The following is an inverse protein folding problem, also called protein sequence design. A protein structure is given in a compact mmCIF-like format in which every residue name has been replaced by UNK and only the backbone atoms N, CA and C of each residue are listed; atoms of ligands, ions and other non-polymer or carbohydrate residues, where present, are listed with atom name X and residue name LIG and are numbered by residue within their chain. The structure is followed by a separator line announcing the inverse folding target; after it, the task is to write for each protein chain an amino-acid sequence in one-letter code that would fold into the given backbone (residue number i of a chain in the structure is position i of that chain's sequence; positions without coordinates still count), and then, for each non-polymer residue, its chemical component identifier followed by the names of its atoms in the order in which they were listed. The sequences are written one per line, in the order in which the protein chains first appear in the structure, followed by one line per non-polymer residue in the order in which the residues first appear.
data_IF_103302929050
#
_entry.id   IF_103302929050
#
_cell.length_a   1.000
_cell.length_b   1.000
_cell.length_c   1.000
_cell.angle_alpha   90.00
_cell.angle_beta   90.00
_cell.angle_gamma   90.00
#
_symmetry.space_group_name_H-M   'P 1'
#
loop_
_entity.id
_entity.type
_entity.pdbx_description
1 polymer ?
#
# COMPACT_ATOMS: atom_id res chain seq x y z
N UNK A 1 -2.18 18.52 8.97
CA UNK A 1 -2.36 17.02 8.39
C UNK A 1 -1.35 17.05 6.70
N UNK A 2 0.09 16.43 6.95
CA UNK A 2 0.72 16.31 6.72
C UNK A 2 0.63 15.10 5.06
N UNK A 3 -0.36 15.45 4.19
CA UNK A 3 -0.36 14.66 2.94
C UNK A 3 1.56 14.01 2.50
N UNK A 4 2.01 12.96 2.14
CA UNK A 4 3.45 12.65 1.87
C UNK A 4 2.83 12.18 0.69
N UNK A 5 3.52 13.42 -0.52
CA UNK A 5 3.15 13.56 -1.68
C UNK A 5 4.74 12.97 -2.30
N UNK A 6 5.08 11.85 -3.64
CA UNK A 6 5.81 11.58 -3.81
C UNK A 6 5.72 11.19 -5.37
N UNK A 7 6.14 11.61 -6.22
CA UNK A 7 6.76 11.84 -7.66
C UNK A 7 7.28 10.17 -7.84
N UNK A 8 6.25 9.41 -9.09
CA UNK A 8 6.46 8.40 -9.19
C UNK A 8 7.71 8.13 -10.78
N UNK A 9 7.88 7.22 -11.30
CA UNK A 9 8.53 6.86 -12.17
C UNK A 9 8.45 8.28 -13.47
N UNK A 10 9.27 9.17 -13.27
CA UNK A 10 9.28 10.18 -14.41
C UNK A 10 8.35 10.08 -15.41
N UNK A 11 8.65 8.68 -16.22
CA UNK A 11 7.62 8.63 -17.93
C UNK A 11 6.59 8.28 -17.05
N UNK A 12 5.94 7.84 -16.09
CA UNK A 12 4.50 7.92 -15.85
C UNK A 12 3.62 8.95 -15.36
N UNK A 13 4.65 10.30 -15.66
CA UNK A 13 3.61 11.69 -15.10
C UNK A 13 2.89 11.57 -13.93
N UNK A 14 2.87 10.03 -12.65
CA UNK A 14 2.14 9.90 -11.68
C UNK A 14 2.57 10.32 -10.49
N UNK A 15 1.80 10.98 -9.42
CA UNK A 15 2.25 10.97 -8.00
C UNK A 15 1.46 9.82 -6.95
N UNK A 16 1.88 9.16 -6.08
CA UNK A 16 1.42 8.70 -5.20
C UNK A 16 1.11 9.48 -3.90
N UNK A 17 0.36 9.87 -3.20
CA UNK A 17 -0.39 10.61 -1.95
C UNK A 17 -0.44 9.37 -0.66
N UNK A 18 0.14 9.55 0.11
CA UNK A 18 0.10 8.33 1.34
C UNK A 18 -0.42 9.19 2.73
N UNK A 19 -1.68 8.50 2.95
CA UNK A 19 -2.31 8.90 4.08
C UNK A 19 -2.52 7.94 5.16
N UNK A 20 -2.27 8.11 6.68
CA UNK A 20 -2.19 7.38 7.80
C UNK A 20 -3.89 7.97 8.92
N UNK A 21 -4.76 6.59 8.92
CA UNK A 21 -5.95 7.23 9.65
C UNK A 21 -5.75 6.08 10.85
N UNK A 22 -6.05 6.47 11.85
CA UNK A 22 -6.13 5.84 13.24
C UNK A 22 -7.73 5.87 14.08
N UNK A 23 -7.29 4.97 14.30
CA UNK A 23 -9.12 5.29 14.97
C UNK A 23 -10.26 5.34 14.32
N UNK A 24 -10.26 4.23 12.99
CA UNK A 24 -11.26 4.48 11.98
C UNK A 24 -12.32 3.67 12.62
N UNK A 25 -13.75 3.97 12.51
CA UNK A 25 -14.94 3.93 12.70
C UNK A 25 -15.99 2.99 11.45
N UNK A 26 -15.37 3.12 10.21
CA UNK A 26 -16.17 2.48 9.29
C UNK A 26 -15.29 1.61 8.30
N UNK A 27 -14.43 1.47 8.77
CA UNK A 27 -13.62 0.68 8.20
C UNK A 27 -14.19 -0.78 6.76
N UNK A 28 -15.50 -0.90 6.81
CA UNK A 28 -16.28 -1.69 6.19
C UNK A 28 -16.66 -0.92 5.23
N UNK A 29 -17.65 0.12 4.99
CA UNK A 29 -17.63 0.88 4.27
C UNK A 29 -16.48 1.55 3.77
N UNK A 30 -15.27 2.11 4.23
CA UNK A 30 -13.86 2.40 3.82
C UNK A 30 -13.87 0.90 2.39
N UNK A 31 -14.11 -0.14 3.08
CA UNK A 31 -13.36 -1.72 2.32
C UNK A 31 -14.38 -1.11 1.31
N UNK A 32 -15.85 -1.14 1.45
CA UNK A 32 -16.59 -1.77 0.12
C UNK A 32 -16.75 -0.64 -0.92
N UNK A 33 -16.43 0.56 -0.54
CA UNK A 33 -16.49 1.98 -1.41
C UNK A 33 -14.64 1.64 -2.45
N UNK A 34 -14.15 1.05 -1.86
CA UNK A 34 -12.61 0.80 -2.19
C UNK A 34 -13.13 -0.03 -3.81
N UNK A 35 -13.83 -1.33 -3.16
CA UNK A 35 -13.98 -2.67 -3.97
C UNK A 35 -15.46 -2.17 -5.28
N UNK A 36 -15.96 -1.21 -4.55
CA UNK A 36 -17.13 -0.65 -5.85
C UNK A 36 -16.16 0.32 -6.61
N UNK A 37 -14.78 0.54 -6.89
CA UNK A 37 -14.68 1.97 -7.27
C UNK A 37 -15.35 3.08 -7.29
N UNK A 38 -15.75 3.43 -6.05
CA UNK A 38 -16.36 4.51 -5.73
C UNK A 38 -15.44 5.29 -5.11
N UNK A 39 -14.19 5.00 -4.55
CA UNK A 39 -12.73 5.46 -3.91
C UNK A 39 -11.66 4.83 -4.61
N UNK A 40 -11.20 5.85 -4.78
CA UNK A 40 -9.92 5.60 -6.53
C UNK A 40 -8.83 5.81 -5.17
N UNK A 41 -8.23 4.46 -4.72
CA UNK A 41 -7.57 4.48 -3.46
C UNK A 41 -7.10 3.14 -3.31
N UNK A 42 -5.83 2.48 -2.71
CA UNK A 42 -5.08 1.58 -1.87
C UNK A 42 -6.08 1.31 -0.81
N UNK A 43 -6.61 0.88 0.02
CA UNK A 43 -6.64 1.08 1.75
C UNK A 43 -5.65 -0.66 1.84
N UNK A 44 -4.85 -0.15 2.70
CA UNK A 44 -3.75 -0.85 3.01
C UNK A 44 -3.94 -1.11 4.63
N UNK A 45 -3.48 -2.22 5.22
CA UNK A 45 -3.31 -2.52 6.60
C UNK A 45 -2.30 -2.00 6.79
N UNK A 46 -2.39 -0.74 7.87
CA UNK A 46 -1.23 -0.68 8.27
C UNK A 46 -0.11 -1.24 9.22
N UNK A 47 -0.62 -2.35 9.94
CA UNK A 47 0.28 -3.41 10.83
C UNK A 47 1.27 -4.04 9.66
N UNK A 48 1.24 -3.75 8.58
CA UNK A 48 2.22 -4.58 6.95
C UNK A 48 2.94 -3.97 7.01
N UNK A 49 3.08 -2.30 7.05
CA UNK A 49 3.70 -1.57 6.93
C UNK A 49 4.65 -0.79 7.62
N UNK A 50 6.11 -0.96 7.70
CA UNK A 50 7.29 -0.87 8.30
C UNK A 50 7.77 0.79 7.83
N UNK A 51 7.51 0.71 6.42
CA UNK A 51 8.45 2.11 6.09
C UNK A 51 7.41 2.56 4.46
N UNK A 52 6.67 4.05 4.40
CA UNK A 52 6.45 4.43 3.38
C UNK A 52 6.99 4.22 2.00
N UNK A 53 8.17 3.92 2.03
CA UNK A 53 8.91 3.30 0.89
C UNK A 53 8.71 2.15 0.14
N UNK A 54 8.18 1.08 1.33
CA UNK A 54 7.77 -0.04 0.46
C UNK A 54 6.61 0.22 -0.34
N UNK A 55 5.84 0.89 0.04
CA UNK A 55 4.34 1.28 -0.46
C UNK A 55 4.51 2.25 -1.77
N UNK A 56 5.40 3.07 -2.03
CA UNK A 56 6.42 3.50 -2.98
C UNK A 56 6.65 2.82 -3.92
N UNK A 57 7.41 1.60 -3.97
CA UNK A 57 7.97 1.06 -4.89
C UNK A 57 7.03 -0.10 -5.29
N UNK A 58 5.92 -0.48 -4.60
CA UNK A 58 4.87 -1.30 -4.91
C UNK A 58 4.03 -0.45 -5.72
N UNK A 59 3.38 0.99 -5.43
CA UNK A 59 3.14 1.78 -6.51
C UNK A 59 3.63 1.89 -7.65
N UNK A 60 4.56 2.67 -7.46
CA UNK A 60 5.65 2.67 -8.72
C UNK A 60 5.69 1.74 -10.13
N UNK A 61 6.08 0.47 -9.09
CA UNK A 61 5.70 -0.95 -10.14
C UNK A 61 4.45 -1.05 -10.80
N UNK A 62 3.37 -0.61 -9.94
CA UNK A 62 1.98 -0.73 -10.59
C UNK A 62 1.72 0.51 -11.42
N UNK A 63 2.55 1.60 -11.52
CA UNK A 63 2.17 2.55 -12.79
C UNK A 63 2.91 2.08 -13.74
N UNK A 64 3.98 1.43 -13.49
CA UNK A 64 4.89 1.10 -14.97
C UNK A 64 4.30 0.11 -15.37
N UNK A 65 3.39 -0.61 -14.96
CA UNK A 65 3.07 -2.29 -15.40
C UNK A 65 1.60 -1.44 -15.94
N UNK A 66 1.26 -0.59 -15.63
CA UNK A 66 -0.10 -0.11 -16.26
C UNK A 66 0.08 1.02 -17.61
N UNK A 67 1.45 1.57 -17.62
CA UNK A 67 1.99 2.29 -18.38
C UNK A 67 2.07 0.89 -19.53
N UNK A 68 2.37 -0.24 -19.16
CA UNK A 68 3.21 -0.76 -20.33
C UNK A 68 1.99 -1.30 -20.83
N UNK A 69 0.86 -2.01 -20.52
CA UNK A 69 -0.54 -2.59 -20.52
C UNK A 69 -0.13 -4.07 -20.14
N UNK A 70 0.85 -3.96 -19.01
CA UNK A 70 1.34 -5.67 -18.23
C UNK A 70 0.98 -5.33 -17.00
N UNK A 71 -0.44 -4.97 -16.37
CA UNK A 71 -1.04 -5.68 -15.37
C UNK A 71 -1.58 -6.62 -15.15
N UNK A 72 -1.43 -7.49 -14.09
CA UNK A 72 -1.97 -8.87 -13.60
C UNK A 72 -3.03 -8.92 -12.91
N UNK A 73 -3.32 -7.48 -12.34
CA UNK A 73 -4.80 -7.52 -11.48
C UNK A 73 -5.59 -6.54 -12.40
N UNK A 74 -6.84 -6.24 -11.99
CA UNK A 74 -7.87 -5.43 -12.62
C UNK A 74 -7.68 -3.74 -13.14
N UNK A 75 -6.95 -3.23 -11.74
CA UNK A 75 -6.40 -1.84 -11.68
C UNK A 75 -5.33 -1.37 -10.72
N UNK A 76 -4.95 -0.40 -11.20
CA UNK A 76 -3.31 -0.13 -10.66
C UNK A 76 -3.54 -0.32 -8.99
N UNK A 77 -4.59 0.36 -8.45
CA UNK A 77 -4.69 0.22 -7.02
C UNK A 77 -4.61 -1.31 -6.17
N UNK A 78 -5.41 -2.21 -7.20
CA UNK A 78 -5.12 -3.78 -6.91
C UNK A 78 -4.00 -4.05 -7.04
N UNK A 79 -3.22 -3.66 -8.01
CA UNK A 79 -1.95 -4.05 -8.36
C UNK A 79 -0.79 -3.43 -7.88
N UNK A 80 -0.97 -2.58 -6.95
CA UNK A 80 -0.26 -2.06 -5.61
C UNK A 80 -0.30 -2.81 -4.51
N UNK A 81 -1.46 -3.50 -4.15
CA UNK A 81 -1.77 -4.43 -3.02
C UNK A 81 -1.39 -6.02 -3.38
N UNK A 82 -1.38 -5.96 -5.05
CA UNK A 82 -0.82 -7.26 -5.35
C UNK A 82 0.85 -7.51 -5.13
N UNK A 83 1.68 -5.83 -5.55
CA UNK A 83 3.09 -5.82 -5.62
C UNK A 83 3.42 -5.87 -4.09
N UNK A 84 2.27 -5.28 -3.38
CA UNK A 84 3.53 -5.40 -1.56
C UNK A 84 3.60 -7.10 -1.03
N UNK A 85 2.31 -8.07 -1.51
CA UNK A 85 2.30 -9.64 -1.25
C UNK A 85 3.44 -10.40 -2.38
N UNK A 86 4.10 -11.36 -1.46
CA UNK A 86 5.22 -12.09 -1.93
C UNK A 86 4.40 -13.07 -3.11
N UNK A 87 2.93 -13.30 -2.70
CA UNK A 87 2.72 -14.42 -3.18
C UNK A 87 1.75 -13.71 -4.80
N UNK A 88 1.63 -14.72 -5.90
CA UNK A 88 1.21 -15.39 -7.01
C UNK A 88 0.11 -15.01 -6.92
N UNK A 89 -0.51 -15.10 -6.07
CA UNK A 89 -2.13 -15.43 -5.97
C UNK A 89 -3.14 -14.27 -5.68
N UNK A 90 -3.90 -13.36 -6.63
CA UNK A 90 -4.17 -12.35 -6.36
C UNK A 90 -5.30 -11.87 -5.08
N UNK A 91 -6.23 -13.00 -5.14
CA UNK A 91 -7.29 -12.64 -3.93
C UNK A 91 -6.56 -12.65 -2.43
N UNK A 92 -5.43 -13.58 -2.30
CA UNK A 92 -4.78 -13.80 -1.05
C UNK A 92 -3.85 -12.57 -0.97
N UNK A 93 -3.02 -11.49 -2.02
CA UNK A 93 -2.53 -10.56 -1.98
C UNK A 93 -3.34 -9.75 -1.76
N UNK A 94 -4.77 -9.26 -1.92
CA UNK A 94 -5.66 -8.18 -1.50
C UNK A 94 -6.01 -8.77 -0.11
N UNK A 95 -6.62 -10.07 0.10
CA UNK A 95 -6.62 -10.24 1.57
C UNK A 95 -5.79 -10.01 2.78
N UNK A 96 -4.55 -10.29 2.26
CA UNK A 96 -3.39 -9.75 3.66
C UNK A 96 -2.96 -8.84 3.72
N UNK A 97 -2.80 -7.97 2.32
CA UNK A 97 -2.57 -6.47 2.33
C UNK A 97 -3.50 -5.91 2.28
N UNK A 98 -4.73 -5.86 1.73
CA UNK A 98 -6.08 -5.06 1.74
C UNK A 98 -6.57 -5.14 2.82
N UNK A 99 -7.21 -3.99 3.80
CA UNK A 99 -7.93 -3.72 4.85
C UNK A 99 -9.15 -5.04 5.38
N UNK A 100 -9.39 -5.24 5.96
CA UNK A 100 -10.83 -5.98 6.19
C UNK A 100 -11.24 -5.31 7.49
N UNK A 101 -12.98 -5.45 7.44
CA UNK A 101 -13.45 -4.77 8.83
C UNK A 101 -13.98 -4.70 10.19
N UNK A 102 -12.11 -4.95 10.58
CA UNK A 102 -11.98 -4.53 11.73
C UNK A 102 -10.79 -3.76 12.14
N UNK A 103 -9.74 -3.42 10.71
CA UNK A 103 -8.64 -2.51 11.38
C UNK A 103 -9.29 -1.51 11.76
N UNK A 104 -8.37 -0.76 12.35
CA UNK A 104 -8.83 0.33 13.08
C UNK A 104 -7.36 1.40 12.43
N UNK A 105 -6.54 1.10 12.48
CA UNK A 105 -5.07 1.70 11.54
C UNK A 105 -4.73 1.42 10.29
N UNK A 106 -5.62 2.30 8.99
CA UNK A 106 -5.00 1.77 8.48
C UNK A 106 -4.41 2.67 6.97
N UNK A 107 -3.86 2.35 6.51
CA UNK A 107 -2.53 3.50 4.93
C UNK A 107 -3.69 3.61 4.04
N UNK A 108 -3.94 4.91 3.33
CA UNK A 108 -4.62 4.81 2.31
C UNK A 108 -3.31 5.21 1.45
N UNK A 109 -2.92 4.77 0.10
CA UNK A 109 -2.42 5.49 -1.23
C UNK A 109 -3.29 5.53 -2.16
N UNK A 110 -3.31 7.04 -3.00
CA UNK A 110 -4.08 7.83 -3.57
C UNK A 110 -2.63 7.28 -5.10
N UNK A 111 -2.84 7.08 -5.74
CA UNK A 111 -2.01 7.22 -7.51
C UNK A 111 -2.86 8.33 -8.08
N UNK A 112 -1.96 9.81 -8.45
CA UNK A 112 -2.84 10.72 -9.52
C UNK A 112 -1.76 10.89 -9.79
N UNK A 113 -2.80 12.32 -11.39
CA UNK A 113 -1.89 13.46 -11.78
C UNK A 113 -2.12 14.21 -10.73
N UNK A 114 -1.03 15.01 -11.16
CA UNK A 114 -0.20 16.43 -10.73
C UNK A 114 -1.81 17.38 -10.06
N UNK A 115 -2.81 17.04 -11.11
CA UNK A 115 -4.26 18.48 -10.93
C UNK A 115 -5.06 17.39 -10.04
N UNK A 116 -4.88 16.08 -9.53
CA UNK A 116 -6.42 15.44 -9.27
C UNK A 116 -6.51 15.81 -7.50
N UNK A 117 -5.11 16.05 -6.95
CA UNK A 117 -4.96 15.23 -5.54
C UNK A 117 -6.15 15.83 -4.94
N UNK A 118 -6.51 17.31 -5.03
CA UNK A 118 -7.12 18.02 -4.11
C UNK A 118 -8.38 17.63 -4.08
N UNK A 119 -9.05 16.93 -5.39
CA UNK A 119 -10.34 16.06 -5.41
C UNK A 119 -10.47 14.62 -5.00
N UNK A 120 -9.40 14.50 -4.84
CA UNK A 120 -9.31 12.83 -4.24
C UNK A 120 -9.07 12.87 -2.61
N UNK A 121 -8.03 13.75 -2.20
CA UNK A 121 -8.04 13.94 -0.74
C UNK A 121 -9.18 14.76 -0.51
N UNK A 122 -10.10 15.55 -0.76
CA UNK A 122 -11.25 15.80 -0.36
C UNK A 122 -12.21 14.65 -0.13
N UNK A 123 -12.31 13.81 -1.06
CA UNK A 123 -13.29 12.83 -0.81
C UNK A 123 -12.83 11.20 -0.47
N UNK A 124 -11.64 11.51 0.14
CA UNK A 124 -11.25 10.53 1.13
C UNK A 124 -11.71 10.90 2.87
N UNK A 125 -11.66 12.11 2.94
CA UNK A 125 -11.51 13.27 4.01
C UNK A 125 -13.31 12.83 4.22
N UNK A 126 -13.78 12.85 3.18
CA UNK A 126 -15.63 12.69 3.11
C UNK A 126 -15.86 11.12 4.07
N UNK A 127 -14.82 10.38 3.68
CA UNK A 127 -15.53 8.76 3.34
C UNK A 127 -14.98 8.42 4.69
N UNK A 128 -13.80 8.54 5.06
CA UNK A 128 -12.64 7.92 6.33
C UNK A 128 -13.30 8.38 7.40
N UNK A 129 -14.00 7.72 8.72
CA UNK A 129 -14.20 8.14 9.74
C UNK A 129 -13.47 7.94 10.77
N UNK A 130 -12.17 8.45 11.28
CA UNK A 130 -11.32 8.31 11.71
C UNK A 130 -10.44 9.89 12.09
N UNK A 131 -8.69 9.07 12.42
CA UNK A 131 -8.18 10.61 12.93
C UNK A 131 -6.89 10.61 12.02
N UNK A 132 -6.99 11.26 11.11
CA UNK A 132 -5.83 11.53 10.02
C UNK A 132 -4.51 11.88 11.09
N UNK A 133 -3.48 11.19 10.66
CA UNK A 133 -2.39 11.43 11.63
C UNK A 133 -1.15 11.52 10.42
N UNK A 134 0.16 11.81 10.97
CA UNK A 134 1.16 12.03 10.77
C UNK A 134 1.88 10.91 9.93
N UNK A 135 2.22 10.36 8.82
CA UNK A 135 2.90 8.98 8.49
C UNK A 135 4.24 8.95 9.27
N UNK A 136 4.93 10.19 9.76
CA UNK A 136 6.10 9.69 10.98
C UNK A 136 5.45 8.85 11.87
N UNK A 137 4.33 8.78 12.37
CA UNK A 137 4.07 7.57 13.28
C UNK A 137 3.74 5.98 12.77
N UNK A 138 4.16 6.16 11.61
CA UNK A 138 3.19 4.50 10.99
C UNK A 138 3.97 3.29 11.73
N UNK A 139 5.29 3.47 12.24
CA UNK A 139 6.16 2.76 13.02
C UNK A 139 5.32 2.31 14.39
N UNK A 140 4.57 3.05 14.81
CA UNK A 140 3.78 2.88 16.04
C UNK A 140 2.68 1.91 15.56
N UNK A 141 2.16 1.41 14.64
CA UNK A 141 0.83 0.74 14.27
C UNK A 141 1.89 -0.59 13.29
N UNK A 142 3.42 -0.73 13.17
CA UNK A 142 4.03 -1.60 12.18
C UNK A 142 3.76 -2.84 13.24
N UNK A 143 3.26 -3.80 12.89
CA UNK A 143 3.79 -5.57 13.64
C UNK A 143 4.74 -5.97 12.72
N UNK A 144 5.80 -6.00 13.60
CA UNK A 144 7.12 -6.27 12.75
C UNK A 144 7.27 -7.88 12.87
N UNK A 145 7.00 -8.61 14.10
CA UNK A 145 7.15 -10.19 13.84
C UNK A 145 6.06 -10.33 12.93
N UNK A 146 4.83 -10.25 12.51
CA UNK A 146 3.96 -10.01 11.60
C UNK A 146 3.89 -10.14 10.12
N UNK A 147 4.88 -8.93 10.26
CA UNK A 147 5.80 -8.59 8.87
C UNK A 147 6.69 -9.72 8.59
N UNK A 148 7.39 -9.80 9.61
CA UNK A 148 8.51 -10.84 8.99
C UNK A 148 8.26 -12.31 8.60
N UNK A 149 6.95 -12.44 9.39
CA UNK A 149 6.18 -13.90 9.17
C UNK A 149 5.83 -13.41 7.41
N UNK A 150 5.27 -13.03 7.24
CA UNK A 150 4.33 -12.33 5.66
C UNK A 150 5.59 -12.18 5.02
N UNK A 151 6.62 -11.45 4.70
CA UNK A 151 7.63 -11.61 4.29
C UNK A 151 8.69 -12.86 4.03
N UNK A 152 8.91 -13.69 4.85
CA UNK A 152 9.33 -15.00 5.40
C UNK A 152 11.01 -14.54 5.53
N UNK A 153 11.19 -13.20 5.96
CA UNK A 153 12.59 -12.82 6.54
C UNK A 153 13.20 -13.62 7.78
N UNK A 154 14.33 -13.98 7.97
CA UNK A 154 15.17 -14.18 8.59
C UNK A 154 15.73 -13.41 9.68
N UNK A 155 16.03 -14.01 11.01
CA UNK A 155 16.55 -13.24 11.84
C UNK A 155 18.35 -13.22 11.43
N UNK A 156 18.67 -14.28 10.53
CA UNK A 156 20.21 -13.91 10.42
C UNK A 156 20.24 -12.96 8.74
N UNK A 157 19.17 -13.08 8.13
CA UNK A 157 19.25 -12.01 7.19
C UNK A 157 19.24 -10.48 7.75
N UNK A 158 18.71 -9.99 8.86
CA UNK A 158 18.77 -9.02 9.33
C UNK A 158 19.68 -8.30 10.19
N UNK A 159 21.22 -9.37 9.86
CA UNK A 159 22.64 -9.15 10.18
C UNK A 159 23.39 -8.12 9.20
N UNK A 160 22.82 -8.54 8.00
CA UNK A 160 23.24 -8.12 6.46
C UNK A 160 22.83 -6.91 6.00
N UNK A 161 21.37 -6.52 6.23
CA UNK A 161 20.58 -5.81 5.33
C UNK A 161 19.29 -5.63 6.73
N UNK A 162 18.82 -4.19 6.36
CA UNK A 162 17.78 -3.74 6.69
C UNK A 162 16.32 -4.47 6.34
N UNK A 163 15.14 -4.40 7.16
CA UNK A 163 13.75 -5.39 7.68
C UNK A 163 13.39 -4.14 6.00
N UNK A 164 13.18 -2.71 6.12
CA UNK A 164 12.73 -2.25 4.38
C UNK A 164 13.40 -2.90 3.70
N UNK A 165 15.03 -3.50 3.27
CA UNK A 165 15.59 -3.55 2.07
C UNK A 165 15.16 -4.99 1.74
N UNK A 166 15.20 -5.80 3.05
CA UNK A 166 14.24 -7.30 2.70
C UNK A 166 13.25 -6.95 1.93
N UNK A 167 12.15 -5.87 2.45
CA UNK A 167 10.94 -6.14 2.11
C UNK A 167 10.71 -5.65 0.43
N UNK A 168 11.44 -4.54 0.10
CA UNK A 168 11.62 -3.82 -1.31
C UNK A 168 12.07 -4.90 -2.09
N UNK A 169 13.05 -5.86 -1.88
CA UNK A 169 13.68 -6.70 -2.70
C UNK A 169 13.06 -7.60 -2.93
N UNK A 170 11.85 -8.20 -2.22
CA UNK A 170 10.92 -9.58 -2.20
C UNK A 170 9.94 -8.63 -3.17
N UNK A 171 9.27 -7.41 -3.27
CA UNK A 171 8.32 -6.51 -3.73
C UNK A 171 8.67 -6.67 -5.51
N UNK A 172 10.07 -6.15 -5.25
CA UNK A 172 10.69 -6.15 -6.69
C UNK A 172 10.99 -7.34 -7.40
N UNK A 173 11.64 -8.44 -6.59
CA UNK A 173 11.89 -9.83 -6.83
C UNK A 173 11.08 -10.48 -7.38
N UNK A 174 9.56 -10.23 -7.00
CA UNK A 174 8.05 -10.85 -7.02
C UNK A 174 8.50 -11.92 -8.11
N UNK A 175 8.42 -11.29 -9.33
CA UNK A 175 8.35 -12.62 -10.53
C UNK A 175 9.24 -13.74 -10.68
N UNK A 176 10.69 -12.92 -9.55
CA UNK A 176 11.81 -14.29 -9.83
C UNK A 176 11.72 -15.23 -8.83
N UNK A 177 11.05 -14.71 -7.42
CA UNK A 177 10.94 -15.27 -6.24
C UNK A 177 10.07 -17.31 -6.40
N UNK A 178 10.74 -18.14 -6.70
CA UNK A 178 10.05 -19.28 -6.42
C UNK A 178 9.64 -19.87 -5.11
N UNK A 179 8.63 -19.62 -4.54
CA UNK A 179 8.12 -19.97 -3.44
C UNK A 179 7.64 -21.34 -3.59
N UNK A 180 9.24 -22.01 -3.12
CA UNK A 180 8.59 -23.45 -2.80
C UNK A 180 8.20 -23.93 -1.11
#
# INVERSE_FOLDING_TARGET
MDAYTVPLDAATEMFCTLYLFTNVQNPEEVRAKVINGELCCSAIKAALIVDPFQVLVAANKAVVNEKMCQLTTKSVYTELLFNLSISKNISRSLAEFGINDHDKNILIAQIHKMDDEKSLSKALTDIVKGEQTQLSRLYEFSDVDLIKKTYKIDKDELILSSLTDSIVSRISCKEFILLK
#
